data_IF_015191557736
#
_entry.id   IF_015191557736
#
_cell.length_a   1.000
_cell.length_b   1.000
_cell.length_c   1.000
_cell.angle_alpha   90.00
_cell.angle_beta   90.00
_cell.angle_gamma   90.00
#
_symmetry.space_group_name_H-M   'P 1'
#
loop_
_entity.id
_entity.type
_entity.pdbx_description
1 polymer ?
#
# COMPACT_ATOMS: atom_id res chain seq x y z
N UNK A 1 -2.57 8.36 -10.08
CA UNK A 1 -3.64 9.48 -10.37
C UNK A 1 -3.27 9.33 -11.93
N UNK A 2 -4.00 8.95 -12.81
CA UNK A 2 -3.53 8.67 -14.26
C UNK A 2 -4.63 9.53 -15.36
N UNK A 3 -3.86 10.00 -16.45
CA UNK A 3 -4.84 11.46 -17.03
C UNK A 3 -4.36 10.85 -18.74
N UNK A 4 -4.09 9.15 -18.66
CA UNK A 4 -3.87 8.39 -20.59
C UNK A 4 -5.35 8.53 -20.88
N UNK A 5 -5.36 7.90 -22.19
CA UNK A 5 -6.44 8.51 -23.05
C UNK A 5 -7.58 7.22 -22.71
N UNK A 6 -7.48 6.34 -22.06
CA UNK A 6 -8.32 5.37 -21.46
C UNK A 6 -8.98 6.01 -20.39
N UNK A 7 -8.40 6.25 -18.90
CA UNK A 7 -9.15 7.01 -17.97
C UNK A 7 -9.99 8.03 -18.41
N UNK A 8 -9.22 8.99 -20.02
CA UNK A 8 -10.01 10.05 -19.84
C UNK A 8 -11.55 9.40 -20.56
N UNK A 9 -11.52 8.68 -21.70
CA UNK A 9 -12.49 7.91 -21.74
C UNK A 9 -13.23 7.54 -20.95
N UNK A 10 -12.94 7.05 -20.49
CA UNK A 10 -13.95 5.88 -18.89
C UNK A 10 -14.62 7.27 -18.41
N UNK A 11 -13.61 8.02 -17.36
CA UNK A 11 -13.98 9.17 -16.30
C UNK A 11 -15.52 9.90 -17.35
N UNK A 12 -15.07 10.41 -18.77
CA UNK A 12 -15.95 11.26 -19.82
C UNK A 12 -17.57 9.89 -19.73
N UNK A 13 -17.20 8.41 -19.95
CA UNK A 13 -18.33 7.37 -20.03
C UNK A 13 -19.47 7.88 -19.05
N UNK A 14 -18.90 7.71 -17.67
CA UNK A 14 -19.52 7.63 -16.43
C UNK A 14 -20.22 8.66 -16.11
N UNK A 15 -19.00 9.90 -16.26
CA UNK A 15 -19.65 11.07 -15.53
C UNK A 15 -20.50 12.41 -16.68
N UNK A 16 -20.28 12.03 -18.03
CA UNK A 16 -20.15 12.93 -19.04
C UNK A 16 -18.75 14.03 -19.35
N UNK A 17 -18.54 14.29 -17.62
CA UNK A 17 -18.04 15.27 -17.80
C UNK A 17 -15.98 15.03 -18.34
N UNK A 18 -15.13 16.07 -18.93
CA UNK A 18 -13.87 15.97 -18.24
C UNK A 18 -13.04 15.74 -17.72
N UNK A 19 -12.01 14.82 -16.92
CA UNK A 19 -11.50 15.24 -16.19
C UNK A 19 -10.79 15.97 -15.58
N UNK A 20 -10.95 16.61 -14.10
CA UNK A 20 -10.41 18.19 -13.76
C UNK A 20 -9.10 18.19 -13.84
N UNK A 21 -8.48 19.49 -14.01
CA UNK A 21 -7.15 19.66 -13.98
C UNK A 21 -6.71 20.27 -12.33
N UNK A 22 -7.77 21.02 -11.98
CA UNK A 22 -6.95 21.48 -11.00
C UNK A 22 -8.00 20.94 -9.51
N UNK A 23 -7.15 21.62 -8.30
CA UNK A 23 -8.09 20.79 -7.01
C UNK A 23 -9.23 21.79 -6.84
N UNK A 24 -10.41 21.30 -6.94
CA UNK A 24 -11.38 22.41 -6.32
C UNK A 24 -12.53 21.11 -5.40
N UNK A 25 -12.50 21.78 -4.15
CA UNK A 25 -13.63 20.40 -3.39
C UNK A 25 -14.57 20.95 -3.33
N UNK A 26 -15.54 22.32 -4.01
CA UNK A 26 -16.48 22.76 -4.14
C UNK A 26 -16.66 22.03 -5.59
N UNK A 27 -16.23 22.14 -6.84
CA UNK A 27 -16.66 21.57 -7.61
C UNK A 27 -16.89 19.68 -7.55
N UNK A 28 -18.16 19.94 -7.88
CA UNK A 28 -18.61 18.57 -7.80
C UNK A 28 -18.15 17.89 -9.20
N UNK A 29 -17.55 17.71 -9.93
CA UNK A 29 -16.68 17.05 -10.76
C UNK A 29 -15.56 16.76 -10.37
N UNK A 30 -15.34 17.51 -9.67
CA UNK A 30 -13.84 17.15 -8.95
C UNK A 30 -14.11 16.25 -7.76
N UNK A 31 -15.18 16.42 -7.23
CA UNK A 31 -15.96 15.26 -5.76
C UNK A 31 -16.34 14.10 -6.72
N UNK A 32 -16.69 13.51 -7.90
CA UNK A 32 -16.69 12.63 -8.67
C UNK A 32 -15.32 11.89 -9.34
N UNK A 33 -14.40 12.95 -9.59
CA UNK A 33 -12.92 12.30 -9.89
C UNK A 33 -12.26 11.87 -8.88
N UNK A 34 -12.16 11.96 -7.57
CA UNK A 34 -11.95 11.73 -6.59
C UNK A 34 -12.47 10.65 -5.96
N UNK A 35 -13.93 9.84 -6.11
CA UNK A 35 -15.05 9.16 -5.81
C UNK A 35 -14.04 7.99 -6.79
N UNK A 36 -14.35 8.48 -8.21
CA UNK A 36 -13.83 7.47 -9.37
C UNK A 36 -12.05 6.73 -9.37
N UNK A 37 -11.32 7.60 -8.93
CA UNK A 37 -9.63 7.18 -8.73
C UNK A 37 -9.84 6.06 -7.40
N UNK A 38 -11.10 6.36 -6.34
CA UNK A 38 -10.84 5.10 -5.52
C UNK A 38 -11.35 3.55 -5.84
N UNK A 39 -12.78 3.93 -6.67
CA UNK A 39 -13.03 3.08 -7.22
C UNK A 39 -12.43 2.05 -7.89
N UNK A 40 -11.94 2.98 -8.85
CA UNK A 40 -10.31 2.24 -10.13
C UNK A 40 -9.56 1.46 -8.81
N UNK A 41 -8.87 1.96 -7.75
CA UNK A 41 -7.94 0.94 -7.27
C UNK A 41 -8.75 -0.26 -6.89
N UNK A 42 -10.11 -0.17 -6.71
CA UNK A 42 -10.79 -1.84 -6.40
C UNK A 42 -10.85 -2.49 -6.95
N UNK A 43 -11.00 -1.94 -8.05
CA UNK A 43 -11.52 -2.61 -9.62
C UNK A 43 -10.00 -3.42 -10.02
N UNK A 44 -8.89 -2.42 -9.81
CA UNK A 44 -7.96 -3.76 -10.10
C UNK A 44 -7.42 -4.31 -9.19
N UNK A 45 -7.85 -3.86 -7.65
CA UNK A 45 -7.77 -5.54 -6.63
C UNK A 45 -8.64 -6.41 -7.11
N UNK A 46 -9.46 -5.95 -7.14
CA UNK A 46 -10.22 -7.27 -7.91
C UNK A 46 -10.15 -7.94 -8.97
N UNK A 47 -9.80 -7.30 -9.93
CA UNK A 47 -9.08 -7.70 -11.54
C UNK A 47 -7.20 -8.39 -10.72
N UNK A 48 -6.79 -8.03 -10.38
CA UNK A 48 -5.27 -9.39 -10.36
C UNK A 48 -6.11 -10.17 -9.07
N UNK A 49 -7.14 -10.20 -7.76
CA UNK A 49 -7.45 -11.55 -7.39
C UNK A 49 -8.27 -12.28 -8.40
N UNK A 50 -8.79 -11.75 -9.49
CA UNK A 50 -9.64 -13.10 -10.02
C UNK A 50 -8.27 -13.95 -11.12
N UNK A 51 -7.47 -12.54 -11.76
CA UNK A 51 -6.62 -13.89 -12.20
C UNK A 51 -5.71 -14.33 -12.07
N UNK A 52 -5.28 -14.02 -10.49
CA UNK A 52 -4.66 -14.62 -9.67
C UNK A 52 -5.10 -16.24 -9.49
N UNK A 53 -6.21 -16.17 -9.25
CA UNK A 53 -7.18 -17.26 -9.06
C UNK A 53 -7.44 -18.20 -10.39
N UNK A 54 -7.87 -17.40 -11.33
CA UNK A 54 -7.92 -18.41 -12.26
C UNK A 54 -6.90 -19.03 -13.37
N UNK A 55 -6.05 -18.34 -12.75
CA UNK A 55 -4.30 -18.80 -13.61
C UNK A 55 -3.81 -19.51 -12.68
N UNK A 56 -3.59 -19.92 -11.61
CA UNK A 56 -3.05 -20.38 -10.14
C UNK A 56 -4.26 -21.36 -9.90
N UNK A 57 -5.54 -21.38 -9.66
CA UNK A 57 -6.36 -21.81 -8.44
C UNK A 57 -6.72 -21.24 -8.03
N UNK A 58 -7.69 -22.10 -6.47
CA UNK A 58 -7.95 -20.84 -5.37
C UNK A 58 -7.10 -20.93 -4.64
N UNK A 59 -5.76 -21.85 -4.40
CA UNK A 59 -4.93 -21.58 -3.15
C UNK A 59 -3.97 -20.51 -4.11
N UNK A 60 -3.88 -20.29 -4.77
CA UNK A 60 -2.97 -18.58 -5.47
C UNK A 60 -3.46 -17.94 -4.80
N UNK A 61 -2.43 -16.86 -4.27
CA UNK A 61 -2.29 -15.38 -3.45
C UNK A 61 -2.16 -14.40 -4.33
N UNK A 62 -2.75 -13.50 -4.38
CA UNK A 62 -2.02 -11.82 -5.04
C UNK A 62 -1.78 -11.08 -3.47
N UNK A 63 -0.60 -10.71 -3.73
CA UNK A 63 -0.43 -9.83 -2.15
C UNK A 63 -0.09 -8.53 -2.94
N UNK A 64 -0.43 -7.51 -2.66
CA UNK A 64 -0.81 -5.98 -3.15
C UNK A 64 0.26 -5.58 -2.17
N UNK A 65 0.84 -4.40 -2.35
CA UNK A 65 1.58 -3.65 -1.75
C UNK A 65 0.40 -2.61 -0.89
N UNK A 66 0.89 -2.26 0.33
CA UNK A 66 0.17 -1.15 0.77
C UNK A 66 0.79 -1.17 2.01
N UNK A 67 1.87 -0.08 1.83
CA UNK A 67 2.72 0.60 2.77
C UNK A 67 2.01 2.04 3.21
N UNK A 68 2.22 2.18 4.27
CA UNK A 68 2.22 3.57 5.22
C UNK A 68 1.16 4.06 6.14
N UNK A 69 1.03 5.55 6.32
CA UNK A 69 -0.17 5.95 6.86
C UNK A 69 -1.34 5.83 6.60
N UNK A 70 -2.52 6.00 7.14
CA UNK A 70 -3.97 6.09 6.63
C UNK A 70 -3.55 7.44 5.37
N UNK A 71 -3.46 8.71 6.58
CA UNK A 71 -3.04 9.78 5.56
C UNK A 71 -2.24 9.72 4.26
N UNK A 72 -1.51 8.74 4.12
CA UNK A 72 -0.67 8.27 2.92
C UNK A 72 -1.14 8.07 2.18
N UNK A 73 -2.25 6.27 2.41
CA UNK A 73 -3.07 5.87 1.78
C UNK A 73 -4.05 6.87 0.93
N UNK A 74 -4.58 7.84 1.52
CA UNK A 74 -5.91 8.39 1.30
C UNK A 74 -5.39 9.22 -0.01
N UNK A 75 -3.66 9.61 0.01
CA UNK A 75 -3.91 10.82 -1.08
C UNK A 75 -3.14 9.38 -1.85
N UNK A 76 -2.64 8.37 -1.74
CA UNK A 76 -3.01 7.46 -3.44
C UNK A 76 -4.25 6.68 -3.58
N UNK A 77 -5.55 7.70 -3.34
CA UNK A 77 -6.86 6.90 -3.28
C UNK A 77 -6.68 5.53 -3.15
N UNK A 78 -6.05 5.37 -2.39
CA UNK A 78 -6.33 3.41 -1.42
C UNK A 78 -7.37 3.89 -0.50
N UNK A 79 -8.34 3.21 -0.40
CA UNK A 79 -9.74 2.95 0.67
C UNK A 79 -8.82 1.86 1.02
N UNK A 80 -8.15 1.41 2.57
CA UNK A 80 -7.35 0.77 2.84
C UNK A 80 -8.72 -0.15 4.00
N UNK A 81 -9.95 0.32 3.98
CA UNK A 81 -10.52 -0.65 4.78
C UNK A 81 -10.95 -1.59 3.86
N UNK A 82 -11.28 -1.23 2.25
CA UNK A 82 -12.36 -1.60 1.45
C UNK A 82 -11.25 -2.35 0.84
N UNK A 83 -10.05 -2.29 0.57
CA UNK A 83 -8.93 -3.01 0.14
C UNK A 83 -8.95 -3.73 1.08
N UNK A 84 -8.36 -3.76 2.70
CA UNK A 84 -8.25 -5.33 3.44
C UNK A 84 -9.73 -6.20 3.59
N UNK A 85 -10.72 -5.88 2.85
CA UNK A 85 -12.07 -6.95 2.48
C UNK A 85 -11.53 -7.19 1.89
N UNK A 86 -11.15 -7.10 0.25
CA UNK A 86 -11.04 -7.71 -0.71
C UNK A 86 -9.79 -8.55 -0.57
N UNK A 87 -8.72 -8.63 0.08
CA UNK A 87 -7.35 -8.80 0.01
C UNK A 87 -7.37 -9.71 1.28
N UNK A 88 -6.81 -11.38 0.54
CA UNK A 88 -6.57 -12.01 1.44
C UNK A 88 -5.36 -12.09 2.38
N UNK A 89 -4.37 -11.55 2.06
CA UNK A 89 -3.10 -11.16 2.42
C UNK A 89 -2.68 -9.32 1.79
N UNK A 90 -1.96 -8.95 2.49
CA UNK A 90 -1.67 -6.99 2.65
C UNK A 90 -0.07 -7.23 2.91
N UNK A 91 0.57 -7.00 1.90
CA UNK A 91 2.00 -6.75 2.21
C UNK A 91 2.47 -5.22 2.68
N UNK A 92 2.64 -5.14 3.82
CA UNK A 92 2.98 -3.52 4.03
C UNK A 92 4.24 -3.36 3.61
N UNK A 93 4.73 -1.93 3.55
CA UNK A 93 6.33 -1.76 2.48
C UNK A 93 6.74 -0.82 3.14
N UNK A 94 7.60 -0.92 4.40
CA UNK A 94 8.05 0.23 5.31
C UNK A 94 9.79 -0.20 4.94
N UNK A 95 10.55 0.80 3.83
CA UNK A 95 11.68 0.14 3.20
C UNK A 95 12.77 0.87 3.95
N UNK A 96 12.60 2.33 4.35
CA UNK A 96 13.42 2.97 4.93
C UNK A 96 13.10 3.56 6.42
N UNK A 97 13.96 3.62 6.93
CA UNK A 97 14.03 4.44 8.55
C UNK A 97 15.21 5.18 8.16
N UNK A 98 15.00 6.71 9.16
CA UNK A 98 15.85 7.60 9.42
C UNK A 98 15.89 7.73 10.64
N UNK A 99 17.13 7.99 11.15
CA UNK A 99 17.52 8.35 12.29
C UNK A 99 16.77 9.11 13.21
N UNK A 100 16.24 9.98 12.34
CA UNK A 100 14.94 10.89 13.29
C UNK A 100 13.71 10.01 13.80
N UNK A 101 13.53 8.75 13.06
CA UNK A 101 12.09 7.83 13.26
C UNK A 101 12.86 6.66 14.27
N UNK A 102 12.01 6.01 14.87
CA UNK A 102 12.30 4.86 15.81
C UNK A 102 11.67 3.86 14.80
N UNK A 103 11.80 2.56 15.75
CA UNK A 103 10.76 1.51 15.24
C UNK A 103 9.90 1.04 15.15
N UNK A 104 8.85 2.36 15.99
CA UNK A 104 7.40 1.69 16.03
C UNK A 104 6.49 1.68 14.73
N UNK A 105 7.02 1.84 13.98
CA UNK A 105 6.28 2.48 12.49
C UNK A 105 5.47 0.60 11.94
N UNK A 106 6.32 -0.01 11.94
CA UNK A 106 6.28 -1.85 11.90
C UNK A 106 4.87 -1.78 12.78
N UNK A 107 5.00 -2.00 13.97
CA UNK A 107 4.11 -2.44 14.98
C UNK A 107 3.10 -1.71 14.90
N UNK A 108 2.49 -0.50 14.78
CA UNK A 108 1.50 0.39 14.26
C UNK A 108 1.19 0.00 13.29
N UNK A 109 2.11 -0.34 12.15
CA UNK A 109 0.95 -0.65 10.98
C UNK A 109 0.65 -1.74 10.83
N UNK A 110 1.05 -3.20 11.57
CA UNK A 110 0.65 -4.41 11.87
C UNK A 110 -0.60 -4.32 12.59
N UNK A 111 -0.68 -3.42 13.56
CA UNK A 111 -2.17 -3.25 14.71
C UNK A 111 -3.04 -2.53 13.50
N UNK A 112 -2.74 -1.51 13.05
CA UNK A 112 -3.55 -0.78 12.40
C UNK A 112 -4.55 -2.07 10.84
N UNK A 113 -3.54 -2.56 10.53
CA UNK A 113 -4.23 -3.68 9.41
C UNK A 113 -5.09 -4.83 9.94
N UNK A 114 -4.18 -5.59 11.26
CA UNK A 114 -5.11 -6.44 12.23
C UNK A 114 -6.02 -5.62 12.58
N UNK A 115 -6.35 -4.51 12.96
CA UNK A 115 -7.80 -4.10 13.31
C UNK A 115 -8.54 -3.66 12.46
N UNK A 116 -8.16 -3.63 10.89
CA UNK A 116 -9.58 -3.84 9.67
C UNK A 116 -9.44 -5.61 8.91
N UNK A 117 -8.69 -6.54 8.73
CA UNK A 117 -8.32 -7.16 8.68
C UNK A 117 -8.54 -8.83 9.31
N UNK A 118 -8.56 -8.69 10.68
CA UNK A 118 -8.31 -9.68 11.66
C UNK A 118 -7.28 -10.04 12.21
N UNK A 119 -7.17 -10.91 12.67
CA UNK A 119 -5.74 -11.58 13.36
C UNK A 119 -5.65 -13.13 12.61
N UNK A 120 -6.48 -13.60 12.22
CA UNK A 120 -6.30 -14.69 11.08
C UNK A 120 -5.80 -14.67 9.90
N UNK A 121 -5.44 -13.15 9.79
CA UNK A 121 -4.56 -12.77 8.12
C UNK A 121 -3.30 -12.63 8.26
N UNK A 122 -2.49 -13.19 7.45
CA UNK A 122 -0.89 -12.86 7.32
C UNK A 122 -0.60 -11.53 6.45
N UNK A 123 -0.25 -10.67 7.38
CA UNK A 123 0.72 -9.27 6.96
C UNK A 123 2.22 -9.54 6.78
N UNK A 124 2.91 -9.63 5.79
CA UNK A 124 4.08 -9.55 5.35
C UNK A 124 4.50 -8.44 5.26
N UNK A 125 5.34 -8.16 5.43
CA UNK A 125 6.21 -6.63 5.73
C UNK A 125 7.79 -6.91 4.73
N UNK A 126 7.65 -6.31 3.76
CA UNK A 126 8.67 -5.47 3.38
C UNK A 126 9.96 -4.90 3.64
N UNK A 127 10.34 -5.02 4.10
CA UNK A 127 11.96 -4.34 4.97
C UNK A 127 12.82 -4.47 4.25
N UNK A 128 13.61 -3.43 3.97
CA UNK A 128 14.87 -2.90 3.59
C UNK A 128 15.70 -2.47 4.04
N UNK A 129 17.01 -2.76 4.28
CA UNK A 129 18.10 -2.35 5.14
C UNK A 129 18.92 -1.10 4.32
N UNK A 130 18.20 -0.02 3.93
CA UNK A 130 18.61 1.52 3.80
C UNK A 130 18.06 2.43 4.76
N UNK A 131 19.08 3.47 4.66
CA UNK A 131 18.93 4.68 5.23
C UNK A 131 18.33 5.83 4.35
N UNK A 132 16.95 6.19 5.15
CA UNK A 132 15.95 7.48 4.14
C UNK A 132 16.76 8.60 4.50
N UNK A 133 16.44 9.79 3.74
CA UNK A 133 16.96 11.34 3.85
C UNK A 133 17.14 11.72 3.12
N UNK A 134 18.29 12.60 2.46
CA UNK A 134 18.25 13.54 1.19
C UNK A 134 18.50 12.35 0.12
N UNK A 135 19.64 11.74 0.67
CA UNK A 135 19.87 10.63 -0.31
C UNK A 135 20.02 9.44 0.15
N UNK A 136 18.99 8.32 -0.06
CA UNK A 136 18.87 7.55 0.54
C UNK A 136 19.73 6.31 -0.23
N UNK A 137 20.48 5.68 0.79
CA UNK A 137 21.37 4.30 0.72
C UNK A 137 21.09 3.46 0.70
N UNK A 138 20.85 2.71 -0.68
CA UNK A 138 20.17 2.05 -0.77
C UNK A 138 20.95 0.55 -0.76
N UNK A 139 22.10 0.88 -1.12
CA UNK A 139 23.27 -0.32 -1.17
C UNK A 139 24.30 -0.23 0.12
N UNK A 140 23.70 0.70 0.97
CA UNK A 140 24.42 0.48 2.52
C UNK A 140 23.81 -0.13 3.29
N UNK A 141 23.97 -1.56 4.12
CA UNK A 141 23.14 -2.34 5.20
C UNK A 141 23.23 -1.56 6.36
N UNK A 142 22.20 -1.63 6.80
CA UNK A 142 21.73 -1.04 8.52
C UNK A 142 22.46 -2.42 9.75
N UNK A 143 23.34 -1.54 10.82
CA UNK A 143 23.86 -2.60 11.53
C UNK A 143 22.60 -3.78 11.99
N UNK A 144 23.57 -4.83 12.28
CA UNK A 144 22.45 -6.37 12.33
C UNK A 144 21.46 -6.18 13.44
N UNK A 145 22.06 -5.52 14.64
CA UNK A 145 21.10 -4.67 15.65
C UNK A 145 19.94 -4.02 15.08
N UNK A 146 19.92 -2.67 14.09
CA UNK A 146 18.77 -2.61 14.36
C UNK A 146 17.65 -3.50 13.13
N UNK A 147 18.52 -3.78 12.41
CA UNK A 147 17.42 -4.85 11.79
C UNK A 147 16.86 -5.72 12.30
N UNK A 148 17.55 -6.59 13.81
CA UNK A 148 16.65 -7.31 14.60
C UNK A 148 15.78 -6.23 15.59
N UNK A 149 16.10 -5.16 15.93
CA UNK A 149 15.18 -4.10 16.62
C UNK A 149 13.96 -4.54 15.42
N UNK A 150 13.99 -3.99 14.24
CA UNK A 150 12.72 -3.65 13.55
C UNK A 150 12.16 -4.88 13.18
N UNK A 151 12.68 -6.10 13.18
CA UNK A 151 11.84 -7.58 12.82
C UNK A 151 10.89 -7.86 14.19
N UNK A 152 11.58 -7.17 15.63
CA UNK A 152 10.80 -7.76 16.68
C UNK A 152 9.74 -6.89 17.21
N UNK A 153 9.94 -5.40 16.33
CA UNK A 153 9.04 -4.56 16.45
C UNK A 153 7.65 -4.64 15.73
N UNK A 154 8.24 -5.45 14.55
CA UNK A 154 7.29 -6.15 13.44
C UNK A 154 6.11 -7.23 13.69
N UNK A 155 7.38 -7.97 14.51
CA UNK A 155 6.55 -9.36 15.50
C UNK A 155 5.21 -8.96 16.59
N UNK A 156 6.25 -7.87 17.25
CA UNK A 156 4.91 -7.38 18.49
C UNK A 156 3.77 -7.03 17.97
N UNK A 157 3.64 -5.92 16.54
CA UNK A 157 2.83 -5.59 16.22
C UNK A 157 1.69 -6.68 14.69
N UNK A 158 2.58 -8.09 15.45
CA UNK A 158 1.70 -9.15 14.18
C UNK A 158 2.06 -9.50 12.98
N UNK A 159 3.43 -8.33 13.05
CA UNK A 159 3.22 -8.54 11.17
C UNK A 159 4.55 -10.05 10.89
N UNK A 160 4.29 -10.97 9.79
CA UNK A 160 5.13 -11.56 9.10
C UNK A 160 6.73 -10.80 8.88
N UNK A 161 7.42 -10.67 9.24
CA UNK A 161 8.88 -9.94 8.23
C UNK A 161 8.76 -10.86 7.27
N UNK A 162 9.55 -9.84 6.20
CA UNK A 162 9.90 -10.13 4.82
C UNK A 162 11.21 -9.25 4.43
N UNK A 163 12.51 -9.93 4.32
CA UNK A 163 13.71 -9.34 4.51
C UNK A 163 13.86 -9.01 2.73
N UNK A 164 14.20 -7.80 2.74
CA UNK A 164 14.15 -7.26 1.88
C UNK A 164 15.73 -6.90 1.37
N UNK A 165 17.00 -7.98 0.88
CA UNK A 165 18.17 -6.81 0.81
C UNK A 165 18.41 -6.41 -0.52
N UNK A 166 18.37 -5.05 -0.76
CA UNK A 166 19.12 -4.34 -1.55
C UNK A 166 20.46 -4.43 -2.20
N UNK A 167 21.05 -4.57 -3.21
CA UNK A 167 22.66 -4.22 -2.63
C UNK A 167 23.28 -5.76 -3.00
N UNK A 168 24.30 -5.83 -3.15
CA UNK A 168 24.87 -7.14 -3.33
C UNK A 168 26.50 -6.55 -2.10
#
# INVERSE_FOLDING_TARGET
ICYCLNCVKRFKARTGAAIPRKKDWDDPIYREWIKWNYARRLEIWDLNNRATKSAGGPDCLWIGMNGGSPGGQSRAFRDYKEICRRAEIIMCDHQARSDATGFQHNGESGKLIHGLLGWDKLIPESMAMYQAGRTPFRVSSKPAAEARMWMLEGFAGGIQPWWHHIGA
#
